data_IF_041772595807
#
_entry.id   IF_041772595807
#
_cell.length_a   1.000
_cell.length_b   1.000
_cell.length_c   1.000
_cell.angle_alpha   90.00
_cell.angle_beta   90.00
_cell.angle_gamma   90.00
#
_symmetry.space_group_name_H-M   'P 1'
#
loop_
_entity.id
_entity.type
_entity.pdbx_description
1 polymer ?
#
# COMPACT_ATOMS: atom_id res chain seq x y z
N UNK A 1 29.61 -6.38 -24.01
CA UNK A 1 28.48 -6.92 -23.67
C UNK A 1 27.21 -5.86 -23.30
N UNK A 2 26.03 -5.30 -23.70
CA UNK A 2 25.42 -4.05 -23.14
C UNK A 2 25.07 -4.60 -21.52
N UNK A 3 24.83 -3.89 -20.93
CA UNK A 3 24.28 -4.32 -19.38
C UNK A 3 23.66 -4.52 -19.09
N UNK A 4 22.38 -4.82 -19.82
CA UNK A 4 21.04 -5.67 -19.55
C UNK A 4 20.55 -6.52 -20.69
N UNK A 5 21.04 -6.99 -21.82
CA UNK A 5 21.34 -8.18 -22.60
C UNK A 5 20.42 -7.35 -23.72
N UNK A 6 19.66 -8.82 -24.56
CA UNK A 6 18.65 -7.75 -25.17
C UNK A 6 17.20 -7.23 -25.10
N UNK A 7 17.31 -7.69 -23.92
CA UNK A 7 15.33 -7.07 -23.61
C UNK A 7 15.48 -5.68 -22.44
N UNK A 8 14.62 -4.67 -22.93
CA UNK A 8 14.54 -3.39 -22.37
C UNK A 8 14.44 -3.50 -20.87
N UNK A 9 14.82 -2.96 -20.31
CA UNK A 9 15.43 -3.01 -18.66
C UNK A 9 13.84 -2.44 -17.60
N UNK A 10 13.19 -2.12 -18.48
CA UNK A 10 11.62 -1.06 -18.12
C UNK A 10 10.39 -1.59 -19.14
N UNK A 11 9.68 -1.53 -18.46
CA UNK A 11 7.92 -1.47 -18.59
C UNK A 11 7.39 0.30 -18.66
N UNK A 12 7.16 0.90 -19.67
CA UNK A 12 6.05 2.00 -19.78
C UNK A 12 5.17 1.91 -19.63
N UNK A 13 4.16 2.47 -18.64
CA UNK A 13 2.67 1.90 -19.22
C UNK A 13 2.05 3.76 -19.22
N UNK A 14 0.52 3.63 -19.39
CA UNK A 14 -0.28 4.72 -19.12
C UNK A 14 -1.38 4.08 -18.57
N UNK A 15 -2.01 4.05 -17.28
CA UNK A 15 -3.20 3.80 -16.38
C UNK A 15 -4.10 4.95 -16.12
N UNK A 16 -5.33 4.36 -16.00
CA UNK A 16 -6.39 5.34 -15.50
C UNK A 16 -7.07 4.44 -14.98
N UNK A 17 -7.20 5.08 -13.11
CA UNK A 17 -7.45 4.09 -12.62
C UNK A 17 -8.52 4.29 -12.07
N UNK A 18 -10.04 4.32 -12.69
CA UNK A 18 -10.96 4.21 -12.02
C UNK A 18 -11.76 3.85 -10.99
N UNK A 19 -10.95 2.57 -10.14
CA UNK A 19 -11.28 1.55 -8.53
C UNK A 19 -9.95 1.67 -7.93
N UNK A 20 -9.98 1.46 -6.81
CA UNK A 20 -8.46 1.28 -5.77
C UNK A 20 -8.13 -0.06 -5.89
N UNK A 21 -6.61 -0.24 -6.58
CA UNK A 21 -5.79 -1.56 -6.87
C UNK A 21 -5.72 -1.95 -5.54
N UNK A 22 -5.02 -3.92 -5.95
CA UNK A 22 -5.04 -4.43 -4.86
C UNK A 22 -3.45 -3.28 -3.93
N UNK A 23 -3.74 -3.95 -2.78
CA UNK A 23 -2.30 -3.13 -1.83
C UNK A 23 -1.30 -4.12 -2.59
N UNK A 24 -0.02 -3.83 -2.48
CA UNK A 24 1.03 -4.34 -3.39
C UNK A 24 2.42 -4.16 -2.60
N UNK A 25 3.11 -5.06 -2.37
CA UNK A 25 4.51 -5.03 -1.97
C UNK A 25 5.47 -5.48 -3.08
N UNK A 26 6.68 -4.85 -3.32
CA UNK A 26 7.37 -5.76 -4.16
C UNK A 26 8.93 -5.59 -3.53
N UNK A 27 9.52 -7.47 -3.01
CA UNK A 27 10.47 -7.32 -2.53
C UNK A 27 11.66 -6.34 -3.09
N UNK A 28 12.53 -6.34 -2.35
CA UNK A 28 13.90 -6.46 -2.16
C UNK A 28 14.98 -7.33 -3.28
N UNK A 29 15.53 -7.00 -3.70
CA UNK A 29 16.56 -7.70 -5.00
C UNK A 29 17.01 -9.86 -4.26
N UNK A 30 17.59 -9.27 -3.12
CA UNK A 30 17.86 -10.22 -2.31
C UNK A 30 16.48 -11.59 -2.20
N UNK A 31 15.32 -10.86 -1.56
CA UNK A 31 14.29 -11.97 -1.41
C UNK A 31 13.14 -11.76 -2.25
N UNK A 32 13.42 -11.34 -3.85
CA UNK A 32 13.22 -11.58 -4.93
C UNK A 32 13.83 -13.29 -5.21
N UNK A 33 14.96 -13.27 -4.86
CA UNK A 33 16.11 -14.31 -5.50
C UNK A 33 15.55 -15.65 -4.83
N UNK A 34 15.73 -15.55 -3.79
CA UNK A 34 15.10 -16.29 -2.27
C UNK A 34 13.49 -17.01 -2.86
N UNK A 35 12.40 -16.42 -2.44
CA UNK A 35 11.62 -16.62 -3.36
C UNK A 35 11.29 -16.98 -4.63
N UNK A 36 11.97 -16.62 -5.93
CA UNK A 36 11.80 -17.23 -6.80
C UNK A 36 12.31 -18.63 -6.77
N UNK A 37 13.26 -19.22 -6.08
CA UNK A 37 13.87 -20.14 -6.00
C UNK A 37 13.18 -21.18 -5.01
N UNK A 38 12.31 -20.72 -3.90
CA UNK A 38 11.20 -21.61 -2.89
C UNK A 38 9.92 -21.98 -4.23
N UNK A 39 9.83 -20.86 -4.32
CA UNK A 39 8.22 -20.77 -4.94
C UNK A 39 7.88 -20.18 -6.67
N UNK A 40 9.01 -20.81 -7.19
CA UNK A 40 9.14 -20.16 -8.97
C UNK A 40 7.98 -20.17 -9.43
N UNK A 41 6.77 -20.59 -9.68
CA UNK A 41 5.48 -20.53 -10.52
C UNK A 41 4.35 -19.48 -9.40
N UNK A 42 5.02 -18.94 -8.26
CA UNK A 42 3.94 -17.79 -7.46
C UNK A 42 4.64 -16.61 -7.90
N UNK A 43 6.57 -16.70 -7.66
CA UNK A 43 7.64 -15.75 -8.39
C UNK A 43 8.23 -15.78 -9.26
N UNK A 44 7.78 -15.27 -10.09
CA UNK A 44 8.16 -15.60 -11.68
C UNK A 44 9.52 -15.44 -11.86
N UNK A 45 10.44 -14.53 -11.51
CA UNK A 45 11.62 -13.66 -11.57
C UNK A 45 12.08 -13.29 -10.52
N UNK A 46 13.47 -13.58 -10.46
CA UNK A 46 14.22 -13.12 -8.93
C UNK A 46 14.64 -11.60 -9.05
N UNK A 47 14.09 -10.73 -9.49
CA UNK A 47 14.27 -9.28 -9.72
C UNK A 47 13.28 -7.79 -8.87
N UNK A 48 14.29 -7.19 -8.15
CA UNK A 48 13.22 -6.64 -7.60
C UNK A 48 12.56 -5.19 -8.33
N UNK A 49 11.40 -5.17 -8.37
CA UNK A 49 10.74 -4.11 -9.06
C UNK A 49 9.90 -2.85 -8.06
N UNK A 50 11.36 -1.55 -8.77
CA UNK A 50 11.16 -0.06 -8.07
C UNK A 50 10.08 -0.10 -9.05
N UNK A 51 9.31 1.22 -8.84
CA UNK A 51 8.46 1.79 -9.45
C UNK A 51 7.94 3.16 -9.24
N UNK A 52 7.95 3.66 -10.71
CA UNK A 52 7.64 5.67 -10.11
C UNK A 52 6.18 6.07 -11.26
N UNK A 53 5.09 6.59 -10.85
CA UNK A 53 4.45 6.92 -11.59
C UNK A 53 4.06 8.35 -11.50
N UNK A 54 3.98 9.12 -12.17
CA UNK A 54 4.12 9.98 -12.75
C UNK A 54 2.80 10.94 -13.19
N UNK A 55 2.08 11.41 -12.16
CA UNK A 55 0.55 12.26 -12.38
C UNK A 55 0.18 13.08 -14.23
N UNK A 56 -0.81 12.40 -14.29
CA UNK A 56 -0.99 12.72 -15.69
C UNK A 56 -2.52 13.88 -15.37
N UNK A 57 -3.20 13.40 -14.84
CA UNK A 57 -4.39 14.21 -13.71
C UNK A 57 -3.87 14.61 -12.04
N UNK A 58 -5.41 14.70 -11.57
CA UNK A 58 -5.21 14.25 -10.02
C UNK A 58 -5.24 13.32 -9.80
N UNK A 59 -4.13 12.67 -9.03
CA UNK A 59 -4.14 11.18 -9.01
C UNK A 59 -3.65 11.20 -7.26
N UNK A 60 -4.14 9.47 -7.00
CA UNK A 60 -4.25 9.64 -5.39
C UNK A 60 -3.96 8.10 -5.31
N UNK A 61 -2.68 7.88 -4.54
CA UNK A 61 -2.35 6.75 -4.12
C UNK A 61 -2.70 6.72 -2.62
N UNK A 62 -2.39 5.70 -1.84
CA UNK A 62 -1.19 4.97 -0.78
C UNK A 62 0.00 4.84 -0.96
N UNK A 63 0.92 5.22 -0.17
CA UNK A 63 2.36 4.50 -0.07
C UNK A 63 3.30 5.00 1.25
N UNK A 64 3.63 3.58 1.78
CA UNK A 64 4.29 3.58 2.63
C UNK A 64 3.86 3.81 4.22
N UNK A 65 4.06 3.34 5.36
CA UNK A 65 3.19 3.46 6.58
C UNK A 65 3.30 4.86 7.02
N UNK A 66 2.45 5.51 8.05
CA UNK A 66 2.52 6.54 8.57
C UNK A 66 3.50 6.64 9.48
N UNK A 67 3.91 8.03 9.98
CA UNK A 67 5.17 8.13 11.10
C UNK A 67 3.94 7.94 12.68
N UNK A 68 4.96 7.35 13.40
CA UNK A 68 4.15 7.36 14.93
C UNK A 68 3.48 8.29 15.39
N UNK A 69 4.22 9.17 15.45
CA UNK A 69 3.10 10.69 15.85
C UNK A 69 1.68 10.54 15.44
N UNK A 70 1.33 10.36 13.64
CA UNK A 70 -0.01 10.52 13.24
C UNK A 70 -0.31 9.06 13.22
N UNK A 71 0.38 8.11 13.70
CA UNK A 71 -0.19 6.63 13.98
C UNK A 71 -0.58 7.08 15.41
N UNK A 72 -0.53 7.65 16.39
CA UNK A 72 -1.09 7.88 17.82
C UNK A 72 -2.19 8.66 17.22
N UNK A 73 -2.51 9.56 16.51
CA UNK A 73 -3.32 10.35 16.21
C UNK A 73 -4.81 9.64 16.01
N UNK A 74 -4.19 8.55 15.24
CA UNK A 74 -5.29 7.85 14.39
C UNK A 74 -5.83 6.87 15.59
N UNK A 75 -5.07 6.27 16.34
CA UNK A 75 -5.38 5.44 17.38
C UNK A 75 -6.37 6.26 18.51
N UNK A 76 -6.33 7.92 18.90
CA UNK A 76 -6.73 8.58 19.27
C UNK A 76 -8.03 8.81 19.14
N UNK A 77 -7.92 8.98 17.60
CA UNK A 77 -8.98 9.53 16.52
C UNK A 77 -10.39 8.37 15.74
N UNK A 78 -10.03 7.24 16.20
CA UNK A 78 -11.00 5.82 15.62
C UNK A 78 -10.80 4.90 16.75
N UNK A 79 -11.75 5.01 17.50
CA UNK A 79 -11.94 4.13 18.83
C UNK A 79 -11.86 2.05 17.85
N UNK A 80 -12.20 2.30 17.32
CA UNK A 80 -12.66 0.82 16.74
C UNK A 80 -10.72 0.07 15.93
N UNK A 81 -10.08 1.24 15.11
CA UNK A 81 -9.05 0.81 15.12
C UNK A 81 -7.62 0.94 16.47
N UNK A 82 -8.67 1.55 17.41
CA UNK A 82 -8.06 1.37 18.67
C UNK A 82 -7.99 0.03 19.39
N UNK A 83 -9.32 -0.18 19.48
CA UNK A 83 -9.77 -1.65 19.55
C UNK A 83 -9.09 -3.15 19.01
N UNK A 84 -8.44 -2.55 18.00
CA UNK A 84 -8.57 -3.62 17.10
C UNK A 84 -6.57 -3.78 17.26
N UNK A 85 -6.33 -3.20 17.53
CA UNK A 85 -4.72 -2.63 17.99
C UNK A 85 -4.71 -3.50 19.37
N UNK A 86 -5.64 -2.79 20.35
CA UNK A 86 -5.84 -3.48 21.77
C UNK A 86 -6.16 -4.94 22.05
N UNK A 87 -7.08 -5.17 21.09
CA UNK A 87 -7.16 -6.68 20.62
C UNK A 87 -5.86 -7.73 19.88
N UNK A 88 -5.76 -7.18 19.42
CA UNK A 88 -4.23 -7.76 19.17
C UNK A 88 -2.99 -7.75 19.76
N UNK A 89 -2.95 -6.68 20.75
CA UNK A 89 -1.59 -6.09 21.42
C UNK A 89 -2.18 -7.32 23.04
N UNK A 90 -3.60 -7.43 23.03
CA UNK A 90 -4.61 -8.13 23.98
C UNK A 90 -4.35 -9.86 23.74
N UNK A 91 -4.43 -10.06 22.59
CA UNK A 91 -3.88 -11.19 22.04
C UNK A 91 -2.47 -11.89 22.33
N UNK A 92 -1.42 -10.81 21.84
CA UNK A 92 -0.31 -10.89 22.07
C UNK A 92 0.32 -11.24 23.92
N UNK A 93 -0.75 -10.02 24.84
CA UNK A 93 -0.57 -10.05 26.25
C UNK A 93 -1.81 -10.55 26.80
N UNK A 94 -2.38 -11.87 26.19
CA UNK A 94 -3.31 -12.95 26.56
C UNK A 94 -1.86 -13.80 27.30
N UNK A 95 -0.77 -13.76 26.69
CA UNK A 95 0.17 -13.64 28.00
C UNK A 95 -0.39 -12.28 28.78
N UNK A 96 -1.34 -12.32 29.55
CA UNK A 96 -1.23 -11.47 31.07
C UNK A 96 -2.34 -10.04 30.28
N UNK A 97 -4.11 -10.55 30.48
CA UNK A 97 -5.12 -9.67 30.43
C UNK A 97 -5.28 -7.94 30.30
N UNK A 98 -6.56 -7.97 29.33
CA UNK A 98 -7.96 -7.59 29.85
C UNK A 98 -8.27 -5.85 30.06
N UNK A 99 -8.97 -5.36 28.90
CA UNK A 99 -9.79 -4.58 28.95
C UNK A 99 -9.64 -3.30 28.56
N UNK A 100 -10.77 -2.11 27.91
CA UNK A 100 -11.84 -1.99 27.41
C UNK A 100 -12.31 -0.70 26.90
N UNK A 101 -13.15 -0.53 25.95
CA UNK A 101 -14.50 0.70 25.56
C UNK A 101 -13.64 2.08 25.65
N UNK A 102 -14.80 3.07 24.88
CA UNK A 102 -15.97 3.08 24.01
C UNK A 102 -15.54 4.51 23.23
N UNK A 103 -16.46 4.89 22.42
CA UNK A 103 -16.59 5.92 21.27
C UNK A 103 -16.58 7.21 21.71
N UNK A 104 -16.58 8.19 20.55
CA UNK A 104 -17.29 9.54 19.89
C UNK A 104 -17.44 9.63 18.64
N UNK A 105 -18.89 10.34 18.40
CA UNK A 105 -18.98 10.27 16.69
C UNK A 105 -18.38 11.98 16.41
N UNK A 106 -17.63 12.50 15.58
CA UNK A 106 -17.40 13.56 15.15
C UNK A 106 -17.09 13.34 13.67
N UNK A 107 -17.35 14.45 13.11
CA UNK A 107 -17.24 15.00 11.11
C UNK A 107 -16.15 13.71 10.85
N UNK A 108 -16.22 12.46 9.72
CA UNK A 108 -15.60 12.18 9.10
C UNK A 108 -14.48 12.76 8.58
N UNK A 109 -12.84 12.37 9.20
CA UNK A 109 -11.68 12.77 8.33
C UNK A 109 -11.34 12.26 7.15
N UNK A 110 -10.39 12.86 6.39
CA UNK A 110 -10.31 12.07 4.89
C UNK A 110 -9.80 10.84 5.08
N UNK A 111 -9.24 10.19 5.58
CA UNK A 111 -8.85 8.58 6.09
C UNK A 111 -10.30 8.00 6.22
N UNK A 112 -11.14 8.48 6.98
CA UNK A 112 -12.57 7.95 7.41
C UNK A 112 -12.97 7.75 5.89
N UNK A 113 -12.97 8.76 5.32
CA UNK A 113 -13.88 9.02 4.19
C UNK A 113 -12.93 8.49 2.93
N UNK A 114 -11.88 8.14 2.84
CA UNK A 114 -11.42 7.02 2.00
C UNK A 114 -11.81 5.49 1.86
N UNK A 115 -11.52 4.94 3.83
CA UNK A 115 -12.06 3.77 3.73
C UNK A 115 -13.23 3.46 3.25
N UNK A 116 -14.23 4.47 3.63
CA UNK A 116 -15.26 4.33 3.11
C UNK A 116 -15.80 4.13 1.70
N UNK A 117 -14.68 5.17 0.79
CA UNK A 117 -14.82 4.60 -0.95
C UNK A 117 -14.13 3.45 -0.88
N UNK A 118 -13.22 2.79 -0.13
CA UNK A 118 -12.92 1.39 -0.40
C UNK A 118 -13.35 0.42 -0.18
N UNK A 119 -14.29 0.35 0.86
CA UNK A 119 -15.40 -0.36 1.39
C UNK A 119 -16.51 -0.38 0.26
N UNK A 120 -16.90 0.49 -0.15
CA UNK A 120 -17.83 0.68 -1.38
C UNK A 120 -17.46 0.06 -2.57
N UNK A 121 -16.10 0.12 -2.78
CA UNK A 121 -15.39 -0.96 -4.06
C UNK A 121 -14.79 -2.25 -3.89
N UNK A 122 -14.74 -2.79 -2.67
CA UNK A 122 -14.51 -3.97 -2.54
C UNK A 122 -15.21 -4.90 -1.46
N UNK A 123 -16.53 -4.41 -0.86
CA UNK A 123 -16.89 -5.64 0.09
C UNK A 123 -16.23 -5.10 1.57
N UNK A 124 -16.56 -6.32 2.41
CA UNK A 124 -15.85 -6.05 3.60
C UNK A 124 -14.76 -6.55 3.85
N UNK A 125 -13.46 -6.21 3.34
CA UNK A 125 -12.04 -6.06 2.79
C UNK A 125 -11.02 -5.98 3.75
N UNK A 126 -9.79 -6.65 4.32
CA UNK A 126 -9.16 -6.05 5.50
C UNK A 126 -8.24 -5.11 4.79
N UNK A 127 -8.21 -5.07 3.72
CA UNK A 127 -7.25 -4.19 2.94
C UNK A 127 -7.81 -2.38 2.59
N UNK A 128 -9.01 -2.24 3.59
CA UNK A 128 -9.81 -1.28 4.02
C UNK A 128 -9.46 -0.52 5.05
N UNK A 129 -8.48 -1.09 5.85
CA UNK A 129 -7.73 -0.46 7.12
C UNK A 129 -6.39 -0.20 6.77
N UNK A 130 -6.16 -0.35 5.47
CA UNK A 130 -4.90 0.53 4.87
C UNK A 130 -4.97 2.14 4.55
N UNK A 131 -6.41 2.42 4.92
CA UNK A 131 -6.19 3.90 5.12
C UNK A 131 -5.85 4.31 6.26
N UNK A 132 -6.38 3.64 7.07
CA UNK A 132 -5.21 4.32 8.24
C UNK A 132 -3.51 3.78 8.44
N UNK A 133 -3.22 3.15 7.70
CA UNK A 133 -1.84 2.38 8.32
C UNK A 133 -0.74 3.27 7.04
N UNK A 134 -1.38 3.56 6.09
CA UNK A 134 -0.68 4.03 4.55
C UNK A 134 -0.82 5.59 4.63
N UNK A 135 0.44 6.39 4.23
CA UNK A 135 0.05 7.58 3.63
C UNK A 135 -0.53 7.69 2.82
N UNK A 136 -2.00 8.39 2.79
CA UNK A 136 -2.37 8.97 1.61
C UNK A 136 -2.25 10.00 0.50
N UNK A 137 -1.14 9.51 0.07
CA UNK A 137 -0.68 10.97 -1.17
C UNK A 137 -1.62 11.10 -2.28
N UNK A 138 -1.77 12.65 -2.19
CA UNK A 138 -2.29 13.16 -3.42
C UNK A 138 -1.13 14.04 -4.36
N UNK A 139 -1.14 13.53 -5.55
CA UNK A 139 -0.56 14.13 -6.57
C UNK A 139 -1.24 14.92 -7.80
N UNK A 140 -0.36 16.15 -8.25
CA UNK A 140 -1.12 17.11 -8.85
C UNK A 140 -0.43 16.73 -10.24
N UNK A 141 -0.93 16.58 -11.44
CA UNK A 141 -0.61 16.89 -13.08
C UNK A 141 0.84 17.07 -12.80
N UNK A 142 1.60 16.24 -13.31
CA UNK A 142 3.37 16.74 -13.77
C UNK A 142 4.14 16.17 -12.18
N UNK A 143 3.87 15.91 -10.93
CA UNK A 143 4.29 15.27 -9.96
C UNK A 143 4.71 13.54 -9.40
N UNK A 144 5.65 13.52 -9.32
CA UNK A 144 6.06 11.86 -8.84
C UNK A 144 5.89 11.46 -7.88
N UNK A 145 5.76 10.35 -7.55
CA UNK A 145 5.73 9.12 -6.45
C UNK A 145 6.79 7.77 -7.19
N UNK A 146 7.58 7.71 -6.34
CA UNK A 146 8.78 6.39 -6.55
C UNK A 146 8.36 6.00 -4.87
N UNK A 147 8.33 4.61 -5.53
CA UNK A 147 7.86 3.15 -4.69
C UNK A 147 9.24 2.53 -4.78
N UNK A 148 10.15 2.10 -3.70
CA UNK A 148 11.07 1.58 -3.10
C UNK A 148 10.90 0.04 -2.76
N UNK A 149 11.61 -0.54 -3.00
CA UNK A 149 11.46 -2.16 -2.67
C UNK A 149 10.64 -2.32 -1.20
N UNK A 150 10.42 -3.06 -0.38
CA UNK A 150 9.26 -3.24 0.46
C UNK A 150 8.41 -2.40 0.64
N UNK A 151 7.99 -1.40 0.04
CA UNK A 151 7.00 -0.13 0.18
C UNK A 151 5.75 -0.69 -0.08
N UNK A 152 4.86 -1.02 0.80
CA UNK A 152 3.94 -0.86 0.43
C UNK A 152 2.62 -0.07 -0.04
N UNK A 153 2.36 -0.29 -0.95
CA UNK A 153 1.33 1.23 -1.94
C UNK A 153 0.20 0.49 -2.70
N UNK A 154 -0.77 1.21 -3.01
CA UNK A 154 -2.02 1.27 -3.80
C UNK A 154 -2.23 2.23 -4.08
N UNK A 155 -2.58 1.97 -5.83
CA UNK A 155 -3.38 3.32 -6.46
C UNK A 155 -5.06 3.25 -6.19
N UNK A 156 -5.17 4.76 -6.01
CA UNK A 156 -6.68 4.81 -5.39
C UNK A 156 -7.32 5.43 -6.44
N UNK A 157 -7.09 6.42 -8.01
CA UNK A 157 -7.76 6.69 -8.71
C UNK A 157 -7.15 7.79 -9.34
N UNK A 158 -7.27 7.86 -10.88
CA UNK A 158 -6.87 9.11 -11.50
C UNK A 158 -6.02 8.64 -12.21
N UNK A 159 -5.13 9.08 -13.21
CA UNK A 159 -4.42 9.25 -14.30
C UNK A 159 -2.98 9.14 -14.75
N UNK A 160 -2.10 8.30 -14.42
CA UNK A 160 -0.41 8.27 -14.67
C UNK A 160 0.01 7.92 -15.81
N UNK A 161 1.57 7.75 -15.42
CA UNK A 161 2.03 7.54 -16.53
C UNK A 161 3.37 6.49 -15.25
N UNK A 162 3.34 5.21 -15.82
CA UNK A 162 3.85 4.24 -14.89
C UNK A 162 5.25 3.68 -15.19
N UNK A 163 5.95 3.87 -14.47
CA UNK A 163 7.33 3.56 -15.36
C UNK A 163 7.82 2.38 -13.99
N UNK A 164 8.38 0.96 -14.95
CA UNK A 164 8.65 0.25 -13.54
C UNK A 164 10.09 -0.41 -14.34
N UNK A 165 10.63 -1.22 -13.17
CA UNK A 165 11.43 -2.10 -13.97
C UNK A 165 10.68 -3.88 -14.87
N UNK A 166 11.44 -3.75 -15.54
CA UNK A 166 10.78 -5.68 -15.95
C UNK A 166 11.07 -6.65 -15.67
N UNK A 167 9.86 -6.53 -14.81
CA UNK A 167 9.67 -7.65 -13.29
C UNK A 167 8.38 -7.85 -13.32
N UNK A 168 7.95 -9.19 -12.90
CA UNK A 168 6.62 -9.68 -12.69
C UNK A 168 6.78 -10.32 -11.55
N UNK A 169 6.97 -9.84 -10.42
CA UNK A 169 7.39 -9.67 -9.22
C UNK A 169 6.40 -9.19 -8.31
N UNK A 170 5.56 -9.31 -7.30
CA UNK A 170 3.98 -9.31 -6.88
C UNK A 170 4.03 -9.66 -5.32
N UNK A 171 4.02 -9.16 -4.56
CA UNK A 171 3.37 -9.70 -3.60
C UNK A 171 1.72 -9.07 -3.02
N UNK A 172 0.72 -9.44 -3.15
CA UNK A 172 -0.43 -9.23 -2.46
C UNK A 172 -0.96 -9.60 -1.13
#
# INVERSE_FOLDING_TARGET
>A
MAKWGTDLPFLLKILSVAATLSIQVHPNKELARMLHMMQPNVYKDPNHKPEMAIALTEFKALCGFVIMEEFKDILIGVPEIAELVNGILALISKQKNHLEAENKITRLSEREQLALLMEKQYHPDVGVLAAFFLNYVKLSPGEALYIGPNEHHAYISGECIECMSASDMLCE
#
